data_IF_307725065465
#
_entry.id   IF_307725065465
#
_cell.length_a   1.000
_cell.length_b   1.000
_cell.length_c   1.000
_cell.angle_alpha   90.00
_cell.angle_beta   90.00
_cell.angle_gamma   90.00
#
_symmetry.space_group_name_H-M   'P 1'
#
loop_
_entity.id
_entity.type
_entity.pdbx_description
1 polymer ?
#
# COMPACT_ATOMS: atom_id res chain seq x y z
N UNK A 1 -25.17 -7.62 -7.00
CA UNK A 1 -25.94 -6.04 -6.93
C UNK A 1 -24.39 -5.50 -5.65
N UNK A 2 -24.19 -6.52 -4.40
CA UNK A 2 -23.62 -6.14 -3.18
C UNK A 2 -21.82 -5.49 -3.40
N UNK A 3 -21.45 -6.48 -4.47
CA UNK A 3 -19.64 -6.40 -4.99
C UNK A 3 -20.06 -5.21 -5.98
N UNK A 4 -21.03 -5.06 -6.99
CA UNK A 4 -20.94 -3.57 -7.27
C UNK A 4 -20.80 -2.42 -7.08
N UNK A 5 -21.59 -2.01 -6.05
CA UNK A 5 -21.66 -1.30 -5.00
C UNK A 5 -20.39 -1.23 -4.42
N UNK A 6 -19.37 -1.80 -3.94
CA UNK A 6 -18.68 -1.79 -3.50
C UNK A 6 -17.32 -1.61 -4.33
N UNK A 7 -17.34 -2.14 -5.32
CA UNK A 7 -16.24 -1.77 -6.50
C UNK A 7 -16.61 -0.34 -6.36
N UNK A 8 -17.30 0.31 -7.03
CA UNK A 8 -17.99 1.89 -7.06
C UNK A 8 -17.73 2.68 -5.62
N UNK A 9 -18.16 2.01 -4.78
CA UNK A 9 -17.49 3.25 -3.51
C UNK A 9 -15.96 3.36 -3.18
N UNK A 10 -15.46 1.72 -3.67
CA UNK A 10 -13.94 2.08 -3.68
C UNK A 10 -13.40 2.72 -4.57
N UNK A 11 -13.67 3.11 -5.94
CA UNK A 11 -13.42 3.43 -6.72
C UNK A 11 -13.50 5.09 -6.69
N UNK A 12 -14.33 5.36 -6.10
CA UNK A 12 -14.88 6.64 -5.97
C UNK A 12 -14.16 6.96 -4.78
N UNK A 13 -13.95 6.26 -3.28
CA UNK A 13 -13.32 7.04 -2.08
C UNK A 13 -11.86 6.77 -2.58
N UNK A 14 -11.60 6.23 -3.35
CA UNK A 14 -9.38 6.41 -4.04
C UNK A 14 -9.44 7.27 -4.75
N UNK A 15 -10.76 7.97 -5.62
CA UNK A 15 -10.10 9.23 -6.39
C UNK A 15 -10.66 10.42 -5.80
N UNK A 16 -11.60 10.34 -5.18
CA UNK A 16 -12.69 11.50 -4.56
C UNK A 16 -12.14 11.86 -3.32
N UNK A 17 -11.60 10.94 -2.33
CA UNK A 17 -11.82 10.72 -0.84
C UNK A 17 -12.86 10.36 -0.37
N UNK A 18 -12.61 9.84 0.99
CA UNK A 18 -14.23 8.73 1.86
C UNK A 18 -15.17 10.36 1.94
N UNK A 19 -14.84 11.02 2.81
CA UNK A 19 -15.46 12.42 2.86
C UNK A 19 -16.03 12.84 1.59
N UNK A 20 -15.77 13.24 0.95
CA UNK A 20 -16.40 13.99 -0.58
C UNK A 20 -17.58 12.99 -1.05
N UNK A 21 -17.62 11.70 -0.68
CA UNK A 21 -18.76 11.02 -1.14
C UNK A 21 -20.03 10.78 -0.84
N UNK A 22 -21.17 10.67 -1.07
CA UNK A 22 -22.37 10.32 -0.41
C UNK A 22 -22.88 8.69 -1.12
N UNK A 23 -24.03 8.55 -0.18
CA UNK A 23 -24.53 7.33 -0.83
C UNK A 23 -25.22 7.50 -1.99
N UNK A 24 -25.82 8.57 -2.31
CA UNK A 24 -26.58 9.48 -3.45
C UNK A 24 -25.62 9.41 -4.53
N UNK A 25 -24.52 10.03 -4.14
CA UNK A 25 -23.51 10.05 -5.30
C UNK A 25 -22.76 8.31 -5.49
N UNK A 26 -23.08 7.68 -4.86
CA UNK A 26 -22.77 5.72 -5.16
C UNK A 26 -24.28 5.53 -6.06
N UNK A 27 -25.20 5.64 -5.38
CA UNK A 27 -26.48 5.02 -6.33
C UNK A 27 -26.58 5.78 -7.74
N UNK A 28 -26.36 6.99 -7.65
CA UNK A 28 -26.32 7.70 -9.15
C UNK A 28 -25.15 7.23 -10.16
N UNK A 29 -24.33 6.79 -9.28
CA UNK A 29 -22.97 6.26 -10.73
C UNK A 29 -23.09 4.52 -10.92
N UNK A 30 -24.15 4.25 -10.05
CA UNK A 30 -24.51 3.09 -10.51
C UNK A 30 -25.76 2.86 -10.91
N UNK A 31 -26.11 3.77 -11.35
CA UNK A 31 -27.48 3.87 -12.00
C UNK A 31 -29.33 3.34 -11.68
N UNK A 32 -28.95 3.68 -9.88
CA UNK A 32 -29.50 2.17 -8.89
C UNK A 32 -29.92 3.43 -7.95
N UNK A 33 -31.12 3.20 -7.10
CA UNK A 33 -31.77 3.92 -6.11
C UNK A 33 -31.52 3.55 -5.06
N UNK A 34 -31.07 4.87 -4.35
CA UNK A 34 -30.34 4.98 -3.08
C UNK A 34 -30.98 4.01 -1.97
N UNK A 35 -32.29 3.41 -1.83
CA UNK A 35 -32.78 2.47 -1.49
C UNK A 35 -32.33 1.06 -1.78
N UNK A 36 -32.02 1.30 -2.81
CA UNK A 36 -30.99 -0.14 -3.07
C UNK A 36 -29.97 -0.35 -2.61
N UNK A 37 -28.98 0.49 -2.65
CA UNK A 37 -27.96 0.16 -1.64
C UNK A 37 -28.42 0.10 -0.19
N UNK A 38 -28.99 0.09 0.41
CA UNK A 38 -29.47 0.31 1.94
C UNK A 38 -30.41 -1.32 2.24
N UNK A 39 -30.39 -1.58 1.41
CA UNK A 39 -30.74 -3.31 0.99
C UNK A 39 -29.81 -3.70 1.59
N UNK A 40 -28.27 -3.66 1.21
CA UNK A 40 -27.05 -4.62 1.12
C UNK A 40 -26.71 -3.67 2.17
N UNK A 41 -26.25 -2.14 2.77
CA UNK A 41 -25.37 -1.70 3.68
C UNK A 41 -26.15 -0.67 4.50
N UNK A 42 -26.36 -0.87 5.74
CA UNK A 42 -27.18 -0.06 6.79
C UNK A 42 -26.50 1.97 6.27
N UNK A 43 -25.44 2.13 6.30
CA UNK A 43 -25.08 3.21 6.32
C UNK A 43 -23.67 3.50 5.37
N UNK A 44 -22.81 4.70 5.35
CA UNK A 44 -22.03 4.59 4.83
C UNK A 44 -20.74 4.26 5.47
N UNK A 45 -20.74 4.04 6.61
CA UNK A 45 -19.56 3.67 7.24
C UNK A 45 -19.35 1.97 6.98
N UNK A 46 -20.50 1.22 6.83
CA UNK A 46 -20.69 -0.16 6.54
C UNK A 46 -19.96 -0.41 5.50
N UNK A 47 -20.06 0.58 4.58
CA UNK A 47 -19.59 0.38 2.65
C UNK A 47 -18.11 0.40 2.93
N UNK A 48 -17.84 1.67 3.92
CA UNK A 48 -16.54 1.84 4.23
C UNK A 48 -15.24 0.72 5.04
N UNK A 49 -16.46 -0.12 5.86
CA UNK A 49 -15.46 -1.15 6.56
C UNK A 49 -15.55 -2.52 5.65
N UNK A 50 -16.55 -2.60 4.74
CA UNK A 50 -16.41 -3.47 3.93
C UNK A 50 -14.77 -3.48 2.45
N UNK A 51 -15.21 -1.99 2.48
CA UNK A 51 -13.77 -1.84 1.18
C UNK A 51 -12.46 -2.41 1.67
N UNK A 52 -12.20 -1.56 2.98
CA UNK A 52 -10.99 -2.14 3.64
C UNK A 52 -10.57 -3.33 4.24
N UNK A 53 -11.76 -4.02 4.11
CA UNK A 53 -11.71 -5.69 4.56
C UNK A 53 -11.51 -6.31 3.01
N UNK A 54 -12.23 -5.42 1.88
CA UNK A 54 -12.14 -6.46 1.00
C UNK A 54 -10.32 -5.81 -0.07
N UNK A 55 -9.62 -4.57 0.60
CA UNK A 55 -8.76 -4.42 0.45
C UNK A 55 -7.43 -4.95 1.26
N UNK A 56 -7.35 -5.62 2.41
CA UNK A 56 -6.91 -6.26 3.27
C UNK A 56 -6.58 -7.55 2.47
N UNK A 57 -7.71 -8.21 2.28
CA UNK A 57 -7.42 -9.58 1.64
C UNK A 57 -6.27 -9.09 -0.25
N UNK A 58 -6.86 -8.66 -0.64
CA UNK A 58 -6.30 -8.08 -1.48
C UNK A 58 -4.65 -8.01 -1.95
N UNK A 59 -4.26 -7.03 -0.71
CA UNK A 59 -3.38 -6.94 -0.44
C UNK A 59 -2.26 -8.27 0.32
N UNK A 60 -3.14 -9.36 1.30
CA UNK A 60 -2.28 -10.09 1.75
C UNK A 60 -2.35 -11.40 0.73
N UNK A 61 -3.48 -11.46 -0.67
CA UNK A 61 -3.01 -12.03 -1.77
C UNK A 61 -1.58 -11.48 -2.76
N UNK A 62 -1.74 -10.37 -2.63
CA UNK A 62 -0.18 -9.48 -3.34
C UNK A 62 1.08 -9.79 -2.26
N UNK A 63 1.16 -10.03 -1.35
CA UNK A 63 1.92 -10.24 -0.79
C UNK A 63 2.35 -11.58 -0.47
N UNK A 64 2.11 -12.61 -0.45
CA UNK A 64 1.73 -13.80 -0.89
C UNK A 64 2.84 -14.14 -2.19
N UNK A 65 1.72 -13.32 -3.47
CA UNK A 65 2.52 -13.73 -4.84
C UNK A 65 3.73 -13.13 -4.52
N UNK A 66 4.22 -11.50 -4.22
CA UNK A 66 5.53 -11.38 -4.08
C UNK A 66 6.70 -12.47 -3.57
N UNK A 67 6.36 -13.04 -2.60
CA UNK A 67 7.17 -13.37 -1.79
C UNK A 67 7.36 -15.08 -2.66
N UNK A 68 6.72 -15.45 -3.62
CA UNK A 68 6.66 -16.45 -4.58
C UNK A 68 7.65 -16.41 -5.47
N UNK A 69 7.36 -15.48 -5.95
CA UNK A 69 7.56 -14.92 -7.62
C UNK A 69 9.14 -14.09 -7.04
N UNK A 70 9.59 -13.57 -6.40
CA UNK A 70 10.36 -13.03 -6.16
C UNK A 70 12.11 -13.79 -6.22
N UNK A 71 13.11 -13.44 -6.95
CA UNK A 71 14.16 -14.00 -7.37
C UNK A 71 14.87 -14.01 -5.76
N UNK A 72 14.48 -13.14 -4.96
CA UNK A 72 15.16 -12.63 -3.36
C UNK A 72 14.47 -11.73 -2.77
N UNK A 73 15.16 -11.72 -1.40
CA UNK A 73 14.57 -10.43 -0.82
C UNK A 73 14.43 -9.31 -0.99
N UNK A 74 15.11 -8.91 -2.13
CA UNK A 74 15.43 -7.63 -2.27
C UNK A 74 14.79 -7.65 -3.71
N UNK A 75 14.65 -8.04 -4.15
CA UNK A 75 13.48 -8.20 -5.86
C UNK A 75 12.21 -8.27 -5.12
N UNK A 76 11.67 -8.75 -3.84
CA UNK A 76 10.42 -8.84 -3.21
C UNK A 76 9.92 -6.88 -3.04
N UNK A 77 11.07 -6.48 -2.06
CA UNK A 77 10.57 -5.58 -1.49
C UNK A 77 10.79 -4.47 -3.09
N UNK A 78 11.26 -4.86 -4.31
CA UNK A 78 11.21 -3.73 -5.75
C UNK A 78 10.08 -4.12 -6.02
N UNK A 79 9.11 -5.28 -5.70
CA UNK A 79 7.66 -5.58 -6.12
C UNK A 79 6.73 -5.03 -5.75
N UNK A 80 6.95 -5.05 -4.08
CA UNK A 80 6.15 -4.40 -3.13
C UNK A 80 6.30 -2.92 -3.25
N UNK A 81 7.32 -2.03 -3.74
CA UNK A 81 7.40 -0.87 -3.88
C UNK A 81 6.80 -0.83 -5.42
N UNK A 82 6.90 -1.19 -6.42
CA UNK A 82 6.37 -1.18 -7.55
C UNK A 82 4.48 -1.16 -7.35
N UNK A 83 4.25 -2.07 -6.60
CA UNK A 83 2.61 -2.21 -6.18
C UNK A 83 2.20 -0.90 -5.89
N UNK A 84 2.61 -0.88 -4.72
CA UNK A 84 2.67 0.70 -3.85
C UNK A 84 2.32 1.80 -5.13
N UNK A 85 3.33 1.99 -5.87
CA UNK A 85 3.54 2.93 -6.67
C UNK A 85 2.34 3.24 -7.78
N UNK A 86 2.12 2.03 -8.35
CA UNK A 86 0.34 2.19 -8.89
C UNK A 86 -0.65 2.56 -8.03
N UNK A 87 -0.73 1.91 -7.08
CA UNK A 87 -1.71 2.13 -5.46
C UNK A 87 -1.81 3.81 -5.61
N UNK A 88 -0.74 4.37 -5.68
CA UNK A 88 -0.33 5.72 -5.37
C UNK A 88 -0.97 6.53 -6.88
N UNK A 89 -0.96 6.10 -7.59
CA UNK A 89 -1.44 6.47 -8.71
C UNK A 89 -2.79 7.15 -9.12
N UNK A 90 -3.40 8.17 -8.71
CA UNK A 90 -4.80 8.61 -8.78
C UNK A 90 -5.57 8.46 -7.51
N UNK A 91 -5.01 7.74 -6.63
CA UNK A 91 -5.06 8.07 -5.26
C UNK A 91 -5.03 9.39 -4.78
N UNK A 92 -6.37 9.46 -3.88
CA UNK A 92 -6.51 10.83 -3.10
C UNK A 92 -5.97 10.90 -2.26
N UNK A 93 -5.14 11.96 -1.98
CA UNK A 93 -3.79 11.91 -0.75
C UNK A 93 -4.47 11.85 0.98
N UNK A 94 -5.79 12.47 0.86
CA UNK A 94 -6.54 12.44 2.49
C UNK A 94 -7.40 10.97 2.41
N UNK A 95 -7.45 10.22 1.67
CA UNK A 95 -7.75 9.05 2.25
C UNK A 95 -8.11 8.54 3.51
N UNK A 96 -6.45 8.40 3.64
CA UNK A 96 -5.76 7.91 4.98
C UNK A 96 -6.25 8.56 5.95
N UNK A 97 -5.92 10.49 6.28
CA UNK A 97 -6.67 10.84 7.32
C UNK A 97 -8.23 10.97 6.95
N UNK A 98 -9.52 10.91 6.32
CA UNK A 98 -10.68 10.84 6.11
C UNK A 98 -11.23 9.29 6.90
N UNK A 99 -10.26 8.28 6.68
CA UNK A 99 -10.04 7.04 7.35
C UNK A 99 -10.11 7.26 8.95
N UNK A 100 -9.11 7.51 9.27
CA UNK A 100 -8.42 7.95 10.49
C UNK A 100 -9.62 8.90 11.10
N UNK A 101 -9.99 9.83 11.09
CA UNK A 101 -10.69 10.92 11.32
C UNK A 101 -12.16 10.73 11.59
N UNK A 102 -12.66 9.35 10.43
CA UNK A 102 -14.27 9.73 10.33
C UNK A 102 -14.61 8.07 10.63
N UNK A 103 -14.15 7.33 10.48
CA UNK A 103 -14.05 6.08 10.21
C UNK A 103 -13.53 5.45 11.46
N UNK A 104 -13.38 5.18 12.18
CA UNK A 104 -12.69 4.89 13.54
C UNK A 104 -12.57 3.34 13.30
N UNK A 105 -13.78 2.62 13.33
CA UNK A 105 -13.98 1.20 12.74
C UNK A 105 -13.41 0.45 11.65
N UNK A 106 -13.02 0.99 10.45
CA UNK A 106 -12.56 0.79 9.56
C UNK A 106 -10.84 1.13 9.62
N UNK A 107 -10.83 2.31 10.08
CA UNK A 107 -9.37 2.74 11.02
C UNK A 107 -8.77 1.54 11.69
N UNK A 108 -9.23 1.05 12.73
CA UNK A 108 -9.15 -0.14 13.85
C UNK A 108 -8.92 -1.66 12.63
N UNK A 109 -9.06 -1.40 11.70
CA UNK A 109 -9.45 -2.90 11.01
C UNK A 109 -8.01 -2.75 10.36
N UNK A 110 -7.77 -1.87 9.50
CA UNK A 110 -6.31 -1.17 8.51
C UNK A 110 -5.44 -1.26 9.50
N UNK A 111 -5.09 -0.88 10.79
CA UNK A 111 -3.86 -0.76 12.05
C UNK A 111 -4.11 -1.83 12.08
N UNK A 112 -4.64 -2.83 13.02
CA UNK A 112 -4.42 -4.29 13.60
C UNK A 112 -4.27 -4.83 12.55
N UNK A 113 -4.46 -4.99 11.04
CA UNK A 113 -3.73 -5.46 10.02
C UNK A 113 -2.41 -5.26 9.62
N UNK A 114 -1.39 -3.88 9.86
CA UNK A 114 -0.78 -3.08 9.05
C UNK A 114 -0.12 -4.07 10.54
N UNK A 115 0.07 -3.62 11.63
CA UNK A 115 0.62 -4.19 12.94
C UNK A 115 0.96 -5.66 13.12
N UNK A 116 -0.31 -6.50 12.48
CA UNK A 116 -0.05 -7.93 12.52
C UNK A 116 0.48 -8.69 11.16
N UNK A 117 -0.37 -8.36 10.35
CA UNK A 117 -0.01 -9.20 8.99
C UNK A 117 1.40 -8.60 8.31
N UNK A 118 1.24 -7.30 7.92
CA UNK A 118 2.90 -6.47 7.36
C UNK A 118 3.85 -6.69 7.95
N UNK A 119 3.70 -6.40 9.14
CA UNK A 119 4.61 -6.69 9.99
C UNK A 119 5.52 -8.11 10.30
N UNK A 120 4.59 -8.88 9.79
CA UNK A 120 4.75 -10.19 9.80
C UNK A 120 5.63 -10.47 8.44
N UNK A 121 5.09 -10.10 7.51
CA UNK A 121 5.45 -9.99 6.47
C UNK A 121 7.05 -9.32 6.40
N UNK A 122 7.36 -8.51 6.38
CA UNK A 122 8.08 -7.27 6.63
C UNK A 122 9.36 -8.50 7.25
N UNK A 123 9.26 -8.99 8.95
CA UNK A 123 10.24 -9.70 9.61
C UNK A 123 10.52 -10.87 8.44
N UNK A 124 9.56 -11.48 8.10
CA UNK A 124 9.88 -12.87 7.28
C UNK A 124 10.48 -12.30 5.99
N UNK A 125 10.81 -11.27 5.31
CA UNK A 125 11.17 -10.63 4.22
C UNK A 125 12.77 -10.50 4.62
N UNK A 126 12.75 -9.52 5.74
CA UNK A 126 14.53 -9.64 6.48
C UNK A 126 15.17 -10.96 7.39
N UNK A 127 14.16 -11.89 7.26
CA UNK A 127 14.81 -13.03 7.81
C UNK A 127 15.34 -13.60 6.63
N UNK A 128 14.29 -14.00 5.42
CA UNK A 128 14.90 -13.96 4.12
C UNK A 128 16.27 -13.46 3.64
N UNK A 129 16.27 -12.11 3.60
CA UNK A 129 17.64 -11.64 3.27
C UNK A 129 18.80 -11.71 4.03
N UNK A 130 18.82 -11.81 5.58
CA UNK A 130 19.88 -12.99 6.07
C UNK A 130 20.24 -13.93 5.61
N UNK A 131 19.06 -15.06 4.93
CA UNK A 131 19.21 -16.23 5.55
C UNK A 131 20.09 -16.18 3.38
N UNK A 132 19.54 -15.16 2.56
CA UNK A 132 20.36 -15.58 2.05
C UNK A 132 21.59 -14.57 1.14
N UNK A 133 22.23 -14.14 2.74
CA UNK A 133 23.16 -13.08 2.69
C UNK A 133 23.27 -11.56 1.92
N UNK A 134 21.84 -11.40 1.37
CA UNK A 134 21.91 -10.02 1.17
C UNK A 134 21.41 -8.61 2.01
N UNK A 135 21.42 -9.35 3.16
CA UNK A 135 20.91 -8.42 4.25
C UNK A 135 22.29 -8.81 5.77
N UNK A 136 22.31 -7.77 6.03
CA UNK A 136 23.63 -7.77 7.47
C UNK A 136 23.01 -8.19 8.46
N UNK A 137 24.03 -9.25 9.02
CA UNK A 137 23.32 -10.79 9.95
C UNK A 137 23.25 -9.91 11.45
N UNK A 138 23.96 -8.94 11.35
CA UNK A 138 23.79 -8.06 12.77
C UNK A 138 22.91 -7.33 13.03
N UNK A 139 21.57 -7.15 12.27
CA UNK A 139 20.47 -6.03 12.61
C UNK A 139 19.38 -6.60 13.38
N UNK A 140 18.78 -6.15 14.42
CA UNK A 140 17.67 -6.40 15.18
C UNK A 140 16.56 -6.34 14.54
N UNK A 141 16.31 -7.91 14.03
CA UNK A 141 14.73 -7.75 13.01
C UNK A 141 13.81 -7.26 13.40
N UNK A 142 13.68 -7.61 14.85
CA UNK A 142 12.19 -7.00 15.64
C UNK A 142 12.22 -4.95 15.20
N UNK A 143 13.57 -4.95 15.81
CA UNK A 143 13.94 -2.80 15.54
C UNK A 143 13.22 -2.64 14.53
N UNK A 144 13.92 -3.42 13.20
CA UNK A 144 14.32 -2.87 11.90
C UNK A 144 12.98 -3.43 10.81
N UNK A 145 12.09 -4.06 11.67
CA UNK A 145 10.95 -4.57 11.10
C UNK A 145 9.80 -3.36 11.56
N UNK A 146 10.20 -2.95 12.76
CA UNK A 146 8.96 -1.72 13.38
C UNK A 146 9.07 -0.65 12.52
N UNK A 147 10.48 -0.36 12.53
CA UNK A 147 10.91 1.03 12.10
C UNK A 147 9.89 0.67 10.53
N UNK A 148 10.65 -0.16 9.66
CA UNK A 148 10.29 -0.39 8.16
C UNK A 148 8.65 -0.34 8.39
N UNK A 149 7.81 -0.52 8.77
CA UNK A 149 6.43 -0.90 8.60
C UNK A 149 6.15 0.99 9.58
N UNK A 150 6.52 1.37 10.11
CA UNK A 150 6.02 2.69 9.64
C UNK A 150 6.78 3.52 8.88
N UNK A 151 7.97 3.30 8.50
CA UNK A 151 7.97 4.37 7.41
C UNK A 151 7.50 4.34 5.84
N UNK A 152 7.38 2.90 6.09
CA UNK A 152 6.37 2.37 4.49
C UNK A 152 4.97 3.17 4.35
N UNK A 153 4.05 3.74 6.05
CA UNK A 153 3.14 4.90 5.98
C UNK A 153 2.98 5.84 6.03
N UNK A 154 4.53 6.62 6.08
CA UNK A 154 4.80 7.75 6.45
C UNK A 154 4.47 8.78 5.33
N UNK A 155 4.64 8.16 3.79
CA UNK A 155 4.30 8.72 2.54
C UNK A 155 2.74 8.98 2.78
N UNK A 156 1.96 8.63 3.15
CA UNK A 156 0.53 9.04 3.59
C UNK A 156 0.65 9.97 4.53
N UNK A 157 1.56 10.77 5.14
CA UNK A 157 1.31 11.47 6.53
C UNK A 157 1.17 13.16 5.98
N UNK A 158 0.26 13.72 5.69
CA UNK A 158 0.15 14.75 5.18
C UNK A 158 0.94 16.30 6.04
N UNK A 159 1.30 15.64 6.86
CA UNK A 159 1.83 17.03 8.31
C UNK A 159 3.74 16.66 7.74
N UNK A 160 3.94 15.04 7.66
CA UNK A 160 5.40 15.28 7.12
C UNK A 160 5.53 15.94 6.15
N UNK A 161 4.66 14.96 4.82
CA UNK A 161 4.74 14.86 3.26
C UNK A 161 3.35 15.72 2.49
N UNK A 162 3.15 16.62 2.87
CA UNK A 162 2.05 17.38 1.98
C UNK A 162 2.06 17.25 0.57
N UNK A 163 0.95 16.96 0.09
CA UNK A 163 1.26 16.42 -1.47
C UNK A 163 0.99 17.62 -2.11
N UNK A 164 0.96 19.17 -2.04
CA UNK A 164 1.06 20.24 -2.23
C UNK A 164 2.72 20.37 -2.79
N UNK A 165 3.96 19.89 -1.61
CA UNK A 165 5.01 19.77 -2.21
C UNK A 165 6.00 18.76 -2.54
N UNK A 166 5.14 17.13 -2.33
CA UNK A 166 6.19 16.41 -2.56
C UNK A 166 5.08 15.27 -3.54
N UNK A 167 5.62 14.42 -4.16
CA UNK A 167 5.26 13.49 -5.27
C UNK A 167 5.44 12.63 -4.48
N UNK A 168 4.13 11.82 -4.55
CA UNK A 168 3.87 10.57 -3.20
C UNK A 168 5.33 9.03 -3.25
N UNK A 169 5.51 9.26 -5.25
CA UNK A 169 6.12 8.55 -5.39
C UNK A 169 7.61 8.26 -5.33
N UNK A 170 7.97 10.12 -5.38
CA UNK A 170 9.32 9.93 -4.78
C UNK A 170 9.74 9.75 -3.06
N UNK A 171 8.45 10.33 -2.47
CA UNK A 171 8.93 9.31 -0.81
C UNK A 171 8.97 8.33 -0.82
N UNK A 172 7.88 7.66 -1.80
CA UNK A 172 8.19 6.45 -1.52
C UNK A 172 9.59 5.54 -1.86
N UNK A 173 10.10 6.06 -3.00
CA UNK A 173 11.03 5.47 -3.70
C UNK A 173 12.60 5.74 -2.55
N UNK A 174 12.10 7.21 -2.15
CA UNK A 174 13.19 7.79 -0.81
C UNK A 174 13.19 7.01 0.09
N UNK A 175 12.63 6.88 0.76
CA UNK A 175 12.35 6.13 1.78
C UNK A 175 12.72 4.45 1.48
N UNK A 176 12.10 3.38 0.11
CA UNK A 176 12.62 2.60 0.40
C UNK A 176 13.91 1.92 0.16
N UNK A 177 14.91 3.21 -0.52
CA UNK A 177 16.20 3.06 -0.74
C UNK A 177 17.14 2.90 0.44
N UNK A 178 16.50 4.49 0.92
CA UNK A 178 16.99 4.48 2.56
C UNK A 178 17.00 3.42 3.49
N UNK A 179 16.10 2.52 3.58
CA UNK A 179 15.80 0.96 4.39
C UNK A 179 16.50 -0.02 3.42
N UNK A 180 16.30 0.23 2.36
CA UNK A 180 17.29 -1.19 1.47
C UNK A 180 19.00 -0.83 1.82
N UNK A 181 19.54 0.40 1.61
CA UNK A 181 21.11 0.51 1.86
C UNK A 181 21.36 0.48 3.16
N UNK A 182 20.56 0.78 3.98
CA UNK A 182 20.43 0.86 5.76
C UNK A 182 20.54 -0.69 5.92
N UNK A 183 20.24 -1.66 5.31
CA UNK A 183 20.02 -3.86 5.76
C UNK A 183 20.78 -3.80 5.20
N UNK A 184 21.63 -3.74 4.02
CA UNK A 184 22.22 -4.89 3.08
C UNK A 184 23.57 -4.47 2.85
N UNK A 185 24.40 -6.02 2.80
CA UNK A 185 26.03 -6.25 2.74
C UNK A 185 25.47 -5.50 1.32
N UNK A 186 27.23 -5.55 0.62
CA UNK A 186 27.80 -5.15 -0.19
C UNK A 186 27.14 -6.66 -1.35
N UNK A 187 26.87 -7.67 -1.63
CA UNK A 187 26.25 -8.38 -1.94
C UNK A 187 24.55 -8.14 -2.20
N UNK A 188 24.01 -7.70 -1.42
CA UNK A 188 22.44 -6.96 -1.65
C UNK A 188 22.82 -5.37 -2.05
N UNK A 189 23.92 -4.82 -1.63
CA UNK A 189 24.00 -3.92 -2.67
C UNK A 189 23.94 -3.57 -4.14
N UNK A 190 24.53 -4.18 -4.64
CA UNK A 190 25.01 -5.09 -6.28
C UNK A 190 23.14 -5.41 -6.64
N UNK A 191 22.67 -6.16 -5.46
CA UNK A 191 21.32 -6.52 -5.96
C UNK A 191 19.92 -5.26 -6.52
N UNK A 192 20.49 -4.28 -5.83
CA UNK A 192 19.82 -2.75 -5.33
C UNK A 192 19.83 -2.54 -7.04
N UNK A 193 21.25 -2.04 -7.05
CA UNK A 193 22.18 -1.13 -8.40
C UNK A 193 21.21 -2.05 -9.57
N UNK A 194 21.08 -3.97 -10.12
CA UNK A 194 20.96 -4.40 -10.77
C UNK A 194 19.53 -3.98 -11.22
N UNK A 195 18.60 -4.01 -10.22
CA UNK A 195 17.36 -4.09 -10.08
C UNK A 195 16.75 -2.11 -10.61
N UNK A 196 17.46 -1.65 -9.73
CA UNK A 196 17.18 0.09 -10.30
C UNK A 196 17.52 0.34 -11.69
N UNK A 197 18.59 -0.51 -12.09
CA UNK A 197 18.70 -0.17 -13.95
C UNK A 197 17.87 -1.34 -14.35
N UNK A 198 17.37 -2.43 -14.30
CA UNK A 198 15.94 -3.14 -14.96
C UNK A 198 14.77 -2.10 -14.95
N UNK A 199 14.56 -1.67 -13.73
CA UNK A 199 13.60 -0.13 -13.72
C UNK A 199 13.14 0.81 -14.89
N UNK A 200 15.18 1.18 -14.70
CA UNK A 200 14.97 2.75 -15.59
C UNK A 200 14.82 2.32 -17.07
N UNK A 201 15.17 1.10 -17.44
CA UNK A 201 14.82 0.58 -18.63
C UNK A 201 14.02 0.88 -19.06
N UNK A 202 12.93 0.12 -18.03
CA UNK A 202 11.47 -0.38 -18.60
C UNK A 202 10.76 0.81 -18.81
N UNK A 203 10.97 1.71 -18.03
CA UNK A 203 10.60 3.41 -18.00
C UNK A 203 10.76 4.21 -19.42
N UNK A 204 11.79 3.50 -19.87
CA UNK A 204 12.19 4.14 -21.44
C UNK A 204 11.77 3.96 -21.93
N UNK A 205 11.03 2.18 -22.12
CA UNK A 205 10.72 1.66 -23.12
C UNK A 205 8.92 2.02 -23.80
N UNK A 206 8.39 2.09 -22.33
CA UNK A 206 6.85 2.35 -22.10
C UNK A 206 6.51 3.82 -22.37
N UNK A 207 7.56 5.07 -22.42
CA UNK A 207 7.71 6.06 -23.54
C UNK A 207 7.96 6.83 -24.88
N UNK A 208 7.26 5.36 -25.93
CA UNK A 208 7.64 5.54 -27.45
C UNK A 208 6.47 4.08 -27.55
N UNK A 209 5.37 4.05 -26.80
CA UNK A 209 4.57 3.11 -26.88
C UNK A 209 3.16 4.16 -26.58
#
# INVERSE_FOLDING_TARGET
>A
MKERILEKANDLFMRYGIRSITMDEIAAQLGISKKTIYQFYADKDEIVEAVVGREIKRNELECVHFRSESENAVHEIFMAMKQTEEMLKGMNPLIMYDLEKHHPKAYKKFRDHKHQFFFKVIKENLQRGVDEELYRPEINIDVVGKHRIESVFMVFNQDIFPHNRYHANDVLYEIGYLFLYGVTTLKGRKMIEKYMQKNAQKNKHGMYE
#
